data_IF_090929572761
#
_entry.id   IF_090929572761
#
_cell.length_a   1.000
_cell.length_b   1.000
_cell.length_c   1.000
_cell.angle_alpha   90.00
_cell.angle_beta   90.00
_cell.angle_gamma   90.00
#
_symmetry.space_group_name_H-M   'P 1'
#
loop_
_entity.id
_entity.type
_entity.pdbx_description
1 polymer ?
#
# COMPACT_ATOMS: atom_id res chain seq x y z
N UNK A 1 29.89 0.47 2.95
CA UNK A 1 28.54 0.73 2.07
C UNK A 1 27.29 1.17 2.50
N UNK A 2 26.80 2.16 2.73
CA UNK A 2 25.49 2.33 3.43
C UNK A 2 24.59 2.27 2.32
N UNK A 3 23.59 1.05 3.13
CA UNK A 3 22.23 0.81 2.30
C UNK A 3 21.17 1.55 2.26
N UNK A 4 21.10 2.24 1.00
CA UNK A 4 20.48 3.20 0.78
C UNK A 4 18.74 2.24 1.16
N UNK A 5 18.01 2.90 1.72
CA UNK A 5 16.33 3.10 1.80
C UNK A 5 15.91 2.54 0.26
N UNK A 6 14.81 1.72 -0.12
CA UNK A 6 14.08 1.18 -1.34
C UNK A 6 13.90 2.46 -1.64
N UNK A 7 14.12 3.23 -2.93
CA UNK A 7 13.79 4.44 -3.01
C UNK A 7 11.92 4.69 -3.50
N UNK A 8 11.31 4.09 -3.38
CA UNK A 8 10.31 4.43 -3.36
C UNK A 8 9.21 3.36 -2.86
N UNK A 9 8.23 3.81 -2.19
CA UNK A 9 6.73 2.27 -2.05
C UNK A 9 5.67 3.16 -2.69
N UNK A 10 5.02 2.35 -3.53
CA UNK A 10 3.70 3.08 -4.45
C UNK A 10 2.97 2.45 -3.25
N UNK A 11 1.63 3.48 -3.23
CA UNK A 11 0.52 3.60 -2.36
C UNK A 11 -0.73 3.00 -3.25
N UNK A 12 -1.07 1.76 -3.04
CA UNK A 12 -2.26 1.49 -3.32
C UNK A 12 -3.52 1.51 -2.36
N UNK A 13 -4.91 2.50 -2.37
CA UNK A 13 -5.72 3.08 -1.84
C UNK A 13 -6.59 2.33 -2.32
N UNK A 14 -7.35 1.69 -1.57
CA UNK A 14 -8.64 0.98 -1.52
C UNK A 14 -9.83 1.79 -0.96
N UNK A 15 -11.03 2.41 -2.02
CA UNK A 15 -10.91 3.91 -0.92
C UNK A 15 -11.56 4.95 -1.82
N UNK A 16 -11.53 5.69 -1.15
CA UNK A 16 -11.73 7.47 -1.44
C UNK A 16 -9.77 7.87 -1.29
N UNK A 17 -9.31 8.71 -2.18
CA UNK A 17 -8.00 9.28 -2.02
C UNK A 17 -7.86 10.42 -1.96
N UNK A 18 -7.83 11.47 -0.78
CA UNK A 18 -8.37 12.89 -0.85
C UNK A 18 -7.74 13.36 -1.99
N UNK A 19 -9.01 14.97 -2.18
CA UNK A 19 -8.67 15.74 -3.62
C UNK A 19 -7.03 16.02 -3.69
N UNK A 20 -6.18 16.41 -2.29
CA UNK A 20 -5.14 16.77 -2.18
C UNK A 20 -3.84 15.56 -2.85
N UNK A 21 -4.28 14.73 -2.72
CA UNK A 21 -3.09 13.50 -3.08
C UNK A 21 -3.81 12.65 -4.25
N UNK A 22 -4.32 13.19 -5.18
CA UNK A 22 -4.92 13.00 -6.21
C UNK A 22 -4.40 13.25 -7.56
N UNK A 23 -2.70 14.08 -7.57
CA UNK A 23 -1.51 15.02 -8.28
C UNK A 23 -1.08 14.01 -8.58
N UNK A 24 -0.65 12.75 -7.30
CA UNK A 24 0.99 11.87 -7.08
C UNK A 24 0.81 11.02 -8.19
N UNK A 25 1.82 10.82 -8.93
CA UNK A 25 2.10 9.65 -9.46
C UNK A 25 2.09 8.37 -8.99
N UNK A 26 2.34 8.05 -7.75
CA UNK A 26 3.14 7.20 -7.05
C UNK A 26 2.00 6.60 -5.98
N UNK A 27 0.63 6.87 -6.43
CA UNK A 27 -0.28 6.65 -5.72
C UNK A 27 -1.59 5.65 -6.63
N UNK A 28 -2.21 4.53 -6.65
CA UNK A 28 -2.83 3.84 -7.03
C UNK A 28 -4.33 3.41 -6.29
N UNK A 29 -5.38 4.55 -7.02
CA UNK A 29 -7.12 4.37 -6.49
C UNK A 29 -7.14 3.20 -6.84
N UNK A 30 -7.90 2.26 -5.88
CA UNK A 30 -8.61 1.01 -6.46
C UNK A 30 -10.02 1.50 -5.29
N UNK A 31 -11.23 1.52 -6.28
CA UNK A 31 -12.36 1.73 -6.20
C UNK A 31 -13.46 0.30 -5.46
N UNK A 32 -13.93 0.82 -4.40
CA UNK A 32 -14.77 -0.67 -3.66
C UNK A 32 -15.77 -1.13 -4.13
N UNK A 33 -16.29 -2.05 -4.02
CA UNK A 33 -16.78 -3.73 -5.69
C UNK A 33 -16.11 -3.33 -6.24
N UNK A 34 -14.87 -3.01 -7.15
CA UNK A 34 -14.19 -3.17 -8.21
C UNK A 34 -14.24 -4.64 -8.27
N UNK A 35 -13.33 -5.37 -9.49
CA UNK A 35 -12.79 -6.42 -9.34
C UNK A 35 -11.14 -6.31 -9.82
N UNK A 36 -10.42 -5.91 -8.96
CA UNK A 36 -8.73 -5.70 -8.67
C UNK A 36 -7.90 -7.09 -9.77
N UNK A 37 -8.66 -8.33 -9.61
CA UNK A 37 -7.84 -9.03 -9.99
C UNK A 37 -8.27 -9.47 -11.96
N UNK A 38 -9.28 -8.35 -12.34
CA UNK A 38 -9.16 -8.54 -13.51
C UNK A 38 -8.15 -6.99 -14.36
N UNK A 39 -7.85 -6.45 -13.33
CA UNK A 39 -7.00 -5.55 -14.02
C UNK A 39 -5.22 -5.81 -14.65
N UNK A 40 -4.26 -5.12 -14.97
CA UNK A 40 -3.28 -5.11 -15.41
C UNK A 40 -1.91 -4.59 -14.20
N UNK A 41 -1.91 -5.53 -13.09
CA UNK A 41 -0.86 -5.23 -12.50
C UNK A 41 1.17 -5.14 -12.65
N UNK A 42 1.03 -5.91 -14.10
CA UNK A 42 2.23 -6.19 -14.66
C UNK A 42 3.13 -4.76 -14.31
N UNK A 43 3.00 -3.75 -14.22
CA UNK A 43 3.82 -2.38 -14.10
C UNK A 43 4.19 -2.41 -12.79
N UNK A 44 3.70 -3.06 -11.64
CA UNK A 44 4.01 -3.12 -10.15
C UNK A 44 4.90 -4.94 -10.27
N UNK A 45 5.48 -5.02 -10.92
CA UNK A 45 6.66 -6.46 -10.89
C UNK A 45 7.65 -5.67 -10.27
N UNK A 46 7.53 -6.77 -8.92
CA UNK A 46 8.96 -6.44 -8.31
C UNK A 46 9.13 -5.07 -7.29
N UNK A 47 8.22 -4.01 -7.59
CA UNK A 47 8.28 -2.78 -6.68
C UNK A 47 7.51 -3.58 -5.53
N UNK A 48 7.82 -2.48 -4.48
CA UNK A 48 7.20 -2.47 -2.99
C UNK A 48 5.74 -1.52 -2.80
N UNK A 49 5.27 -2.06 -2.24
CA UNK A 49 3.83 -1.31 -2.52
C UNK A 49 3.07 -1.18 -1.28
N UNK A 50 2.58 -0.60 -0.60
CA UNK A 50 1.95 -0.12 0.93
C UNK A 50 0.58 -0.08 0.40
N UNK A 51 -0.37 -0.92 0.99
CA UNK A 51 -2.00 -0.89 0.66
C UNK A 51 -2.70 -0.35 2.07
N UNK A 52 -3.69 0.45 1.37
CA UNK A 52 -3.81 1.66 2.70
C UNK A 52 -5.83 1.19 2.00
N UNK A 53 -6.17 0.45 3.61
CA UNK A 53 -7.83 0.55 2.98
C UNK A 53 -8.63 1.42 3.80
N UNK A 54 -9.09 2.51 3.01
CA UNK A 54 -9.65 3.59 3.17
C UNK A 54 -11.38 3.61 3.60
N UNK A 55 -11.77 2.49 3.26
CA UNK A 55 -13.45 1.61 3.14
C UNK A 55 -13.46 0.15 3.66
N UNK A 56 -14.20 -0.37 4.35
CA UNK A 56 -14.14 -1.31 5.36
C UNK A 56 -15.07 -2.32 4.09
N UNK A 57 -13.90 -2.59 2.70
CA UNK A 57 -14.02 -3.56 1.66
C UNK A 57 -13.37 -5.03 1.35
N UNK A 58 -13.47 -5.55 2.94
CA UNK A 58 -12.56 -7.26 3.01
C UNK A 58 -12.45 -7.44 1.78
N UNK A 59 -13.78 -7.73 0.69
CA UNK A 59 -13.67 -8.38 -0.79
C UNK A 59 -12.75 -7.98 -1.70
N UNK A 60 -12.81 -6.63 -1.87
CA UNK A 60 -12.27 -6.04 -2.58
C UNK A 60 -10.61 -5.90 -2.42
N UNK A 61 -10.14 -6.12 -0.78
CA UNK A 61 -8.91 -5.66 -0.39
C UNK A 61 -8.07 -7.35 -0.50
N UNK A 62 -9.48 -8.42 -0.47
CA UNK A 62 -8.41 -10.12 -0.93
C UNK A 62 -8.43 -10.12 -2.42
N UNK A 63 -9.09 -9.38 -3.28
CA UNK A 63 -9.00 -9.43 -4.29
C UNK A 63 -7.72 -8.72 -5.03
N UNK A 64 -7.32 -7.48 -4.46
CA UNK A 64 -6.33 -6.92 -4.43
C UNK A 64 -4.96 -8.02 -4.09
N UNK A 65 -5.25 -8.15 -3.14
CA UNK A 65 -3.76 -9.12 -2.33
C UNK A 65 -3.49 -10.23 -3.29
N UNK A 66 -4.50 -11.23 -3.96
CA UNK A 66 -4.55 -11.87 -4.66
C UNK A 66 -3.85 -11.45 -6.43
N UNK A 67 -4.31 -10.07 -6.52
CA UNK A 67 -3.81 -9.88 -7.95
C UNK A 67 -2.19 -9.49 -8.06
N UNK A 68 -2.06 -8.65 -6.62
CA UNK A 68 -0.67 -8.33 -6.83
C UNK A 68 0.25 -9.38 -6.30
N UNK A 69 -0.27 -10.34 -5.16
CA UNK A 69 0.76 -11.62 -5.52
C UNK A 69 1.12 -12.16 -6.95
N UNK A 70 -0.08 -12.32 -7.59
CA UNK A 70 -0.01 -12.84 -9.21
C UNK A 70 0.63 -12.21 -10.40
N UNK A 71 0.87 -10.82 -9.59
CA UNK A 71 1.59 -9.48 -10.60
C UNK A 71 3.19 -9.61 -9.99
N UNK A 72 3.43 -10.41 -8.80
CA UNK A 72 4.88 -10.47 -8.17
C UNK A 72 5.44 -9.04 -7.90
N UNK A 73 4.21 -7.98 -7.28
CA UNK A 73 4.58 -7.42 -5.99
C UNK A 73 5.10 -7.79 -5.26
N UNK A 74 5.89 -7.02 -4.50
CA UNK A 74 6.46 -6.37 -2.90
C UNK A 74 5.44 -6.33 -1.99
N UNK A 75 5.24 -7.14 -1.16
CA UNK A 75 4.32 -6.13 0.31
C UNK A 75 5.26 -5.33 0.78
N UNK A 76 5.41 -3.93 0.78
CA UNK A 76 5.91 -3.17 2.18
C UNK A 76 5.21 -3.66 3.36
N UNK A 77 3.57 -3.16 3.48
CA UNK A 77 2.91 -3.30 4.40
C UNK A 77 1.43 -2.93 4.28
N UNK A 78 0.72 -3.05 5.29
CA UNK A 78 -0.83 -2.86 4.98
C UNK A 78 -1.11 -2.14 6.16
N UNK A 79 -2.03 -0.55 5.75
CA UNK A 79 -3.40 -0.51 7.05
C UNK A 79 -4.50 -0.93 7.30
N UNK A 80 -4.68 -1.28 7.93
CA UNK A 80 -6.30 -2.05 8.09
C UNK A 80 -6.91 -0.85 9.28
N UNK A 81 -7.75 -0.14 9.35
CA UNK A 81 -8.83 0.13 10.05
C UNK A 81 -7.93 1.76 10.73
N UNK A 82 -6.95 1.71 10.35
CA UNK A 82 -6.06 2.89 11.07
C UNK A 82 -4.56 2.71 11.58
N UNK A 83 -4.47 1.11 11.63
CA UNK A 83 -3.54 -0.31 12.20
C UNK A 83 -2.35 -0.13 11.19
N UNK A 84 -1.10 0.25 10.92
CA UNK A 84 -0.66 0.00 10.00
C UNK A 84 0.33 -1.12 10.56
N UNK A 85 0.73 -2.45 9.96
CA UNK A 85 1.65 -3.82 9.64
C UNK A 85 2.42 -3.67 8.43
N UNK A 86 3.57 -4.16 9.45
CA UNK A 86 4.77 -3.80 8.38
C UNK A 86 4.87 -5.60 8.04
N UNK A 87 4.84 -5.56 6.32
CA UNK A 87 4.92 -7.16 6.10
C UNK A 87 6.29 -7.35 5.51
N UNK A 88 7.06 -6.14 5.06
CA UNK A 88 8.28 -6.60 4.73
C UNK A 88 9.47 -6.91 5.90
N UNK A 89 10.41 -7.70 5.42
CA UNK A 89 11.77 -8.10 6.28
C UNK A 89 12.71 -6.48 6.66
N UNK A 90 12.72 -6.29 7.82
CA UNK A 90 13.65 -5.27 8.09
C UNK A 90 14.75 -5.90 8.94
N UNK A 91 15.92 -5.08 9.15
CA UNK A 91 16.95 -5.53 9.95
C UNK A 91 17.01 -5.34 11.01
N UNK A 92 15.92 -4.40 11.50
CA UNK A 92 15.70 -4.31 13.12
C UNK A 92 14.50 -4.29 13.78
N UNK A 93 13.65 -4.02 14.91
CA UNK A 93 12.51 -3.77 15.14
C UNK A 93 12.64 -1.81 15.49
N UNK A 94 13.61 -1.07 15.21
CA UNK A 94 13.11 0.12 14.90
C UNK A 94 13.52 0.56 13.45
N UNK A 95 13.66 -0.09 12.35
CA UNK A 95 12.89 0.57 11.21
C UNK A 95 11.83 0.14 10.77
N UNK A 96 11.16 -1.32 11.67
CA UNK A 96 10.09 -1.87 11.06
C UNK A 96 9.07 -0.70 12.00
N UNK A 97 8.95 -0.43 13.28
CA UNK A 97 8.93 0.86 13.98
C UNK A 97 8.62 2.12 12.91
N UNK A 98 9.95 2.45 12.59
CA UNK A 98 9.88 3.71 11.60
C UNK A 98 8.91 3.60 10.49
N UNK A 99 8.73 2.49 9.84
CA UNK A 99 7.94 2.04 8.34
C UNK A 99 6.66 1.91 9.11
N UNK A 100 5.90 1.94 10.58
CA UNK A 100 4.85 0.82 10.31
C UNK A 100 4.30 3.00 10.63
N UNK A 101 5.08 3.55 11.64
CA UNK A 101 4.75 4.84 11.93
C UNK A 101 4.53 6.08 10.68
N UNK A 102 5.62 5.42 9.56
CA UNK A 102 4.88 6.67 8.73
C UNK A 102 3.83 6.04 7.50
N UNK A 103 3.66 4.50 7.80
CA UNK A 103 2.52 4.23 7.08
C UNK A 103 1.15 5.34 7.47
N UNK A 104 1.38 4.77 9.02
CA UNK A 104 0.41 5.51 9.81
C UNK A 104 0.02 6.96 9.78
N UNK A 105 0.97 7.90 9.58
CA UNK A 105 1.39 8.78 9.54
C UNK A 105 0.43 9.68 7.69
N UNK A 106 0.85 8.17 6.78
CA UNK A 106 0.47 8.19 5.69
C UNK A 106 -1.30 8.39 5.34
N UNK A 107 -1.24 7.16 6.51
CA UNK A 107 -3.00 7.09 6.86
C UNK A 107 -4.08 7.97 7.22
N UNK A 108 -3.22 9.07 7.93
CA UNK A 108 -3.91 10.05 9.03
C UNK A 108 -4.07 10.99 8.10
N UNK A 109 -2.81 11.34 7.19
CA UNK A 109 -2.91 12.06 5.98
C UNK A 109 -4.39 11.69 5.17
N UNK A 110 -4.48 10.49 3.92
CA UNK A 110 -5.59 10.03 3.78
C UNK A 110 -6.81 10.38 4.05
N UNK A 111 -7.02 10.31 5.53
CA UNK A 111 -8.10 10.21 6.40
C UNK A 111 -8.51 11.37 6.47
N UNK A 112 -7.67 12.76 6.11
CA UNK A 112 -8.37 14.50 6.70
C UNK A 112 -9.39 14.50 5.70
#
# INVERSE_FOLDING_TARGET
>A
MQRVKPSGVIALVVGKVPAWHRSHLDVIQVLPGSQPQLSDWRPLVGLWVAVYETTKDAATMAALGDALDKAGAKLFGVVLNGVAHALAKFPDEQSKQQAEFLMADTWSDLCK
#
